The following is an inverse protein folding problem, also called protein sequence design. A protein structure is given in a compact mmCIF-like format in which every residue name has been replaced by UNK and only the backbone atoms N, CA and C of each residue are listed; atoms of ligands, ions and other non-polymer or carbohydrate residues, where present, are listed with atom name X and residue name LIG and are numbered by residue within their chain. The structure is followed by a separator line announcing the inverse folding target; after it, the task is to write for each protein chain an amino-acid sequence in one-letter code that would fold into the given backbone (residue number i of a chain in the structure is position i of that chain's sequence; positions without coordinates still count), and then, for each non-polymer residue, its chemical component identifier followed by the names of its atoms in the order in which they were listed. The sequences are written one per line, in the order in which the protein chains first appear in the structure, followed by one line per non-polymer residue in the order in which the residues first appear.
data_IF_831732135522
#
_entry.id   IF_831732135522
#
_cell.length_a   1.000
_cell.length_b   1.000
_cell.length_c   1.000
_cell.angle_alpha   90.00
_cell.angle_beta   90.00
_cell.angle_gamma   90.00
#
_symmetry.space_group_name_H-M   'P 1'
#
loop_
_entity.id
_entity.type
_entity.pdbx_description
1 polymer ?
#
# COMPACT_ATOMS: atom_id res chain seq x y z
N UNK A 1 -7.11 -4.80 -4.80
CA UNK A 1 -8.28 -4.78 -4.76
C UNK A 1 -9.05 -5.97 -3.95
N UNK A 2 -10.26 -5.61 -3.18
CA UNK A 2 -10.42 -6.42 -2.20
C UNK A 2 -12.28 -5.88 -1.37
N UNK A 3 -13.05 -6.69 -1.91
CA UNK A 3 -14.32 -6.30 -1.46
C UNK A 3 -14.55 -7.22 -0.06
N UNK A 4 -15.65 -6.78 1.04
CA UNK A 4 -16.20 -7.63 1.64
C UNK A 4 -17.77 -7.27 2.26
N UNK A 5 -18.65 -8.01 2.63
CA UNK A 5 -19.44 -7.62 3.14
C UNK A 5 -19.47 -7.05 4.61
N UNK A 6 -20.27 -5.43 4.73
CA UNK A 6 -20.13 -4.75 6.04
C UNK A 6 -20.35 -5.87 7.11
N UNK A 7 -21.62 -6.68 7.15
CA UNK A 7 -21.84 -7.49 8.41
C UNK A 7 -21.36 -9.08 8.57
N UNK A 8 -20.24 -8.98 7.78
CA UNK A 8 -19.49 -10.74 7.51
C UNK A 8 -18.49 -9.96 7.98
N UNK A 9 -18.44 -9.07 8.17
CA UNK A 9 -16.11 -8.22 8.71
C UNK A 9 -15.62 -8.62 9.22
N UNK A 10 -16.63 -9.83 10.30
CA UNK A 10 -15.96 -10.49 11.65
C UNK A 10 -16.10 -11.64 11.38
N UNK A 11 -16.13 -12.19 10.01
CA UNK A 11 -15.72 -13.79 10.43
C UNK A 11 -14.40 -14.26 9.81
N UNK A 12 -13.82 -13.52 9.41
CA UNK A 12 -12.41 -14.05 8.71
C UNK A 12 -12.23 -14.41 7.61
N UNK A 13 -13.51 -14.86 6.93
CA UNK A 13 -13.82 -15.06 5.22
C UNK A 13 -12.13 -14.35 4.33
N UNK A 14 -12.42 -12.85 4.66
CA UNK A 14 -11.50 -12.62 3.34
C UNK A 14 -9.87 -12.92 3.65
N UNK A 15 -9.31 -13.35 5.22
CA UNK A 15 -8.10 -14.07 5.66
C UNK A 15 -7.70 -15.26 4.96
N UNK A 16 -9.18 -15.99 4.86
CA UNK A 16 -8.96 -17.29 4.37
C UNK A 16 -9.23 -16.84 2.86
N UNK A 17 -9.75 -16.19 2.14
CA UNK A 17 -9.51 -15.72 0.55
C UNK A 17 -8.53 -15.66 0.36
N UNK A 18 -7.48 -14.70 1.04
CA UNK A 18 -6.42 -14.19 1.19
C UNK A 18 -5.52 -14.94 0.76
N UNK A 19 -5.04 -16.15 1.71
CA UNK A 19 -4.41 -17.47 2.24
C UNK A 19 -4.34 -18.23 1.28
N UNK A 20 -5.44 -18.47 0.55
CA UNK A 20 -5.66 -19.64 -0.55
C UNK A 20 -5.58 -18.84 -1.92
N UNK A 21 -5.25 -17.71 -2.15
CA UNK A 21 -5.21 -16.58 -3.20
C UNK A 21 -3.27 -16.78 -3.60
N UNK A 22 -3.02 -16.74 -2.00
CA UNK A 22 -1.29 -16.92 -2.03
C UNK A 22 -0.81 -18.30 -2.58
N UNK A 23 -1.44 -19.07 -1.78
CA UNK A 23 -1.31 -20.54 -2.19
C UNK A 23 -1.53 -20.73 -4.11
N UNK A 24 -2.50 -20.63 -4.33
CA UNK A 24 -3.15 -20.51 -5.41
C UNK A 24 -1.65 -19.84 -6.87
N UNK A 25 -1.94 -18.91 -6.19
CA UNK A 25 -0.51 -17.98 -7.08
C UNK A 25 0.91 -18.83 -6.66
N UNK A 26 1.23 -18.96 -5.44
CA UNK A 26 2.59 -20.39 -5.50
C UNK A 26 2.79 -21.30 -6.90
N UNK A 27 1.41 -22.16 -6.90
CA UNK A 27 1.65 -22.83 -8.56
C UNK A 27 2.07 -22.30 -9.69
N UNK A 28 2.09 -20.80 -9.78
CA UNK A 28 2.36 -20.13 -10.80
C UNK A 28 3.38 -19.00 -11.15
N UNK A 29 3.73 -18.92 -10.04
CA UNK A 29 4.76 -17.36 -9.32
C UNK A 29 5.29 -17.75 -8.38
N UNK A 30 6.72 -16.87 -8.35
CA UNK A 30 7.24 -17.02 -7.13
C UNK A 30 7.08 -16.01 -5.98
N UNK A 31 6.21 -14.81 -6.73
CA UNK A 31 6.30 -14.05 -5.79
C UNK A 31 4.51 -13.14 -6.06
N UNK A 32 3.87 -12.89 -4.69
CA UNK A 32 2.66 -12.47 -4.21
C UNK A 32 2.83 -10.80 -4.28
N UNK A 33 2.30 -10.01 -4.92
CA UNK A 33 2.45 -8.77 -5.09
C UNK A 33 0.74 -8.42 -3.96
N UNK A 34 1.15 -7.65 -3.07
CA UNK A 34 0.10 -6.89 -2.57
C UNK A 34 -0.45 -5.94 -2.57
N UNK A 35 -0.01 -5.30 -3.26
CA UNK A 35 0.05 -3.57 -4.25
C UNK A 35 0.29 -2.59 -3.43
N UNK A 36 0.54 -3.05 -2.22
CA UNK A 36 0.81 -2.30 -0.59
C UNK A 36 -0.14 -1.19 -0.34
N UNK A 37 -0.06 -0.13 0.38
CA UNK A 37 -0.90 0.60 0.84
C UNK A 37 0.07 1.62 1.16
N UNK A 38 -0.82 3.09 1.23
CA UNK A 38 -0.20 4.45 2.37
C UNK A 38 -0.86 4.36 3.41
N UNK A 39 -1.81 3.64 3.64
CA UNK A 39 -2.49 3.17 5.28
C UNK A 39 -2.07 2.51 5.62
N UNK A 40 -1.33 2.71 6.93
CA UNK A 40 -0.45 2.07 8.17
C UNK A 40 -1.44 1.00 8.41
N UNK A 41 -2.41 0.84 9.01
CA UNK A 41 -3.72 -0.03 9.09
C UNK A 41 -3.39 -1.38 8.35
N UNK A 42 -3.27 -1.13 6.64
CA UNK A 42 -3.37 -2.20 5.64
C UNK A 42 -1.94 -2.65 5.38
N UNK A 43 -0.97 -2.45 5.94
CA UNK A 43 -0.10 -3.11 5.86
C UNK A 43 0.23 -3.88 6.98
N UNK A 44 -0.08 -3.86 8.20
CA UNK A 44 0.47 -4.86 9.34
C UNK A 44 -0.83 -5.92 8.77
N UNK A 45 -1.84 -5.79 8.21
CA UNK A 45 -3.15 -6.78 8.03
C UNK A 45 -1.66 -7.86 6.82
N UNK A 46 -1.32 -7.29 5.49
CA UNK A 46 -0.22 -8.15 5.05
C UNK A 46 0.79 -8.77 5.79
N UNK A 47 1.19 -7.71 6.59
CA UNK A 47 2.81 -8.66 7.02
C UNK A 47 2.38 -9.77 8.12
N UNK A 48 1.22 -9.89 8.17
CA UNK A 48 0.56 -11.19 8.85
C UNK A 48 0.73 -12.67 8.34
N UNK A 49 1.10 -12.53 6.90
CA UNK A 49 1.08 -13.08 5.82
C UNK A 49 2.46 -13.58 5.05
N UNK A 50 3.44 -12.78 5.97
CA UNK A 50 4.56 -12.74 5.39
C UNK A 50 5.61 -11.95 4.85
N UNK A 51 4.44 -10.85 4.58
CA UNK A 51 5.03 -10.00 3.55
C UNK A 51 6.33 -9.11 3.75
N UNK A 52 7.15 -8.59 3.05
CA UNK A 52 7.99 -7.74 2.97
C UNK A 52 7.88 -6.13 2.60
N UNK A 53 8.03 -5.51 3.37
CA UNK A 53 7.89 -4.09 3.44
C UNK A 53 8.65 -3.44 2.37
N UNK A 54 8.08 -2.81 0.95
CA UNK A 54 8.72 -2.17 -0.12
C UNK A 54 8.98 -0.59 -0.45
N UNK A 55 9.95 -0.20 -0.09
CA UNK A 55 9.97 1.55 -0.15
C UNK A 55 9.14 2.18 -1.19
N UNK A 56 8.08 3.28 -0.98
CA UNK A 56 8.01 3.56 -2.22
C UNK A 56 8.46 5.17 -2.67
N UNK A 57 8.84 5.55 -3.51
CA UNK A 57 8.86 6.68 -3.72
C UNK A 57 8.22 7.95 -4.20
N UNK A 58 7.79 9.04 -3.66
CA UNK A 58 7.01 10.17 -4.44
C UNK A 58 7.48 11.54 -4.63
N UNK A 59 7.62 11.28 -6.16
CA UNK A 59 8.65 12.15 -6.96
C UNK A 59 7.55 13.25 -7.57
N UNK A 60 8.14 14.22 -7.15
CA UNK A 60 7.59 15.65 -8.32
C UNK A 60 8.27 16.44 -8.32
N UNK A 61 8.16 17.40 -9.90
CA UNK A 61 8.19 18.17 -10.71
C UNK A 61 7.91 19.51 -10.53
N UNK A 62 8.26 20.76 -9.76
CA UNK A 62 7.56 22.51 -10.05
C UNK A 62 8.48 22.94 -11.11
N UNK A 63 7.75 23.28 -12.23
CA UNK A 63 8.17 23.25 -13.59
C UNK A 63 8.41 25.08 -13.56
N UNK A 64 7.65 25.63 -12.96
CA UNK A 64 7.44 27.09 -12.74
C UNK A 64 8.42 27.72 -11.91
N UNK A 65 9.01 28.52 -12.53
CA UNK A 65 10.54 29.25 -11.76
C UNK A 65 9.77 30.16 -10.51
N UNK A 66 8.78 30.85 -10.54
CA UNK A 66 8.26 31.78 -9.82
C UNK A 66 7.56 30.80 -8.46
N UNK A 67 6.62 29.29 -8.49
CA UNK A 67 6.16 28.80 -7.67
C UNK A 67 7.52 28.37 -6.80
N UNK A 68 8.40 27.41 -8.23
CA UNK A 68 9.46 27.20 -6.80
C UNK A 68 10.33 28.52 -6.23
N UNK A 69 10.34 29.56 -6.31
CA UNK A 69 11.08 30.59 -5.56
C UNK A 69 9.97 30.90 -4.28
N UNK A 70 8.64 30.79 -4.81
CA UNK A 70 7.89 31.23 -3.66
C UNK A 70 7.57 29.88 -2.71
N UNK A 71 7.59 28.73 -2.84
CA UNK A 71 7.62 27.87 -2.12
C UNK A 71 9.20 27.30 -0.97
N UNK A 72 10.37 27.84 -1.70
CA UNK A 72 11.23 28.09 -0.94
C UNK A 72 11.69 29.06 0.25
N UNK A 73 11.33 30.12 -0.57
CA UNK A 73 10.98 30.96 1.05
C UNK A 73 9.89 30.96 1.42
N UNK A 74 8.52 29.64 1.36
CA UNK A 74 7.84 29.79 2.69
C UNK A 74 8.58 28.43 3.36
N UNK A 75 9.48 27.21 3.00
CA UNK A 75 10.33 26.57 4.01
C UNK A 75 11.11 26.96 4.75
N UNK A 76 11.92 28.16 4.27
CA UNK A 76 12.96 28.88 5.22
C UNK A 76 12.20 29.68 6.02
N UNK A 77 10.89 30.23 5.97
CA UNK A 77 9.97 30.70 7.11
C UNK A 77 9.52 30.25 8.32
N UNK A 78 9.55 28.77 7.99
CA UNK A 78 9.23 27.91 8.69
C UNK A 78 9.89 27.25 10.11
#
# INVERSE_FOLDING_TARGET
MGGGDPDLRNSDATSLCMWEAIQFAATVTKNFDFEGSMIEPVERFFRGFGAVQTPYFSISKTNSKLIKTYRFLQEIRK
#
